data_IF_409558452830
#
_entry.id   IF_409558452830
#
_cell.length_a   1.000
_cell.length_b   1.000
_cell.length_c   1.000
_cell.angle_alpha   90.00
_cell.angle_beta   90.00
_cell.angle_gamma   90.00
#
_symmetry.space_group_name_H-M   'P 1'
#
loop_
_entity.id
_entity.type
_entity.pdbx_description
1 polymer ?
#
# COMPACT_ATOMS: atom_id res chain seq x y z
N UNK A 1 -11.14 69.67 15.12
CA UNK A 1 -9.38 69.95 14.96
C UNK A 1 -8.68 68.20 15.62
N UNK A 2 -7.49 67.77 15.10
CA UNK A 2 -6.68 67.05 15.46
C UNK A 2 -6.93 65.86 14.30
N UNK A 3 -6.47 65.79 13.62
CA UNK A 3 -6.01 65.09 12.64
C UNK A 3 -4.55 64.23 12.85
N UNK A 4 -4.31 62.49 12.81
CA UNK A 4 -2.86 61.73 12.65
C UNK A 4 -3.78 60.15 12.87
N UNK A 5 -3.77 59.65 11.30
CA UNK A 5 -2.23 59.03 11.37
C UNK A 5 -2.23 58.02 11.47
N UNK A 6 -1.63 57.26 10.40
CA UNK A 6 -1.99 55.52 10.06
C UNK A 6 -0.83 54.55 11.11
N UNK A 7 -1.13 53.36 11.71
CA UNK A 7 -0.45 52.39 12.99
C UNK A 7 -0.18 51.57 11.75
N UNK A 8 1.09 51.37 12.08
CA UNK A 8 1.40 50.03 11.53
C UNK A 8 1.76 49.01 11.84
N UNK A 9 1.37 47.96 10.70
CA UNK A 9 1.64 46.40 11.06
C UNK A 9 3.03 45.68 11.41
N UNK A 10 3.43 44.75 12.24
CA UNK A 10 4.08 44.66 12.47
C UNK A 10 4.45 43.23 11.82
N UNK A 11 5.32 43.12 10.65
CA UNK A 11 5.98 42.21 10.14
C UNK A 11 6.78 41.56 11.11
N UNK A 12 6.05 39.93 11.21
CA UNK A 12 6.77 38.76 11.76
C UNK A 12 7.78 38.06 10.50
N UNK A 13 8.89 38.12 10.61
CA UNK A 13 10.12 37.91 9.95
C UNK A 13 10.87 36.12 10.09
N UNK A 14 10.82 35.67 9.22
CA UNK A 14 11.13 34.35 9.22
C UNK A 14 12.24 33.86 10.28
N UNK A 15 12.59 32.47 10.19
CA UNK A 15 14.10 31.98 10.98
C UNK A 15 14.16 30.55 10.49
N UNK A 16 14.98 30.90 9.53
CA UNK A 16 15.78 29.39 8.83
C UNK A 16 16.91 29.51 10.14
N UNK A 17 17.35 28.33 10.64
CA UNK A 17 18.03 27.99 11.28
C UNK A 17 19.47 27.17 10.52
N UNK A 18 20.34 27.98 10.08
CA UNK A 18 21.76 27.29 9.48
C UNK A 18 22.42 27.08 10.68
N UNK A 19 22.82 25.74 10.98
CA UNK A 19 23.84 25.40 11.81
C UNK A 19 25.18 25.51 11.10
N UNK A 20 26.02 26.25 11.73
CA UNK A 20 27.40 25.86 11.39
C UNK A 20 28.64 25.09 12.12
N UNK A 21 29.42 24.44 11.21
CA UNK A 21 30.52 23.40 11.41
C UNK A 21 31.61 24.63 11.75
N UNK A 22 32.70 24.05 12.79
CA UNK A 22 33.97 24.68 13.32
C UNK A 22 34.99 24.11 12.91
N UNK A 23 35.76 24.54 11.93
CA UNK A 23 37.20 24.45 11.67
C UNK A 23 38.39 25.03 11.88
N UNK A 24 39.88 24.39 11.90
CA UNK A 24 40.42 24.64 12.70
C UNK A 24 41.82 24.29 13.90
N UNK A 25 42.87 23.78 13.88
CA UNK A 25 43.98 23.11 14.48
C UNK A 25 44.61 22.57 14.76
N UNK A 26 45.37 22.91 13.24
CA UNK A 26 47.27 21.94 13.26
C UNK A 26 47.69 21.55 14.58
N UNK A 27 48.41 20.85 14.63
CA UNK A 27 49.83 20.94 15.32
C UNK A 27 50.90 19.49 14.83
N UNK A 28 52.18 19.94 14.57
CA UNK A 28 53.07 19.35 13.74
C UNK A 28 53.82 18.28 14.42
N UNK A 29 54.10 17.43 14.00
CA UNK A 29 55.66 16.72 13.88
C UNK A 29 56.27 15.49 12.87
N UNK A 30 57.16 15.74 12.56
CA UNK A 30 57.70 15.29 11.38
C UNK A 30 58.45 13.78 11.21
N UNK A 31 59.35 13.28 10.50
CA UNK A 31 60.08 12.06 9.78
C UNK A 31 59.58 10.48 9.15
N UNK A 32 60.16 10.79 8.33
CA UNK A 32 61.21 11.23 7.37
C UNK A 32 61.05 10.02 5.45
N UNK A 33 62.11 10.11 4.87
CA UNK A 33 62.54 10.33 3.81
C UNK A 33 62.16 8.80 2.86
N UNK A 34 61.94 9.01 1.70
CA UNK A 34 62.45 9.04 0.48
C UNK A 34 63.08 7.18 0.35
N UNK A 35 62.38 6.58 -0.81
CA UNK A 35 62.83 6.46 -1.88
C UNK A 35 62.61 6.02 -3.17
N UNK A 36 62.91 6.11 -4.18
CA UNK A 36 62.81 6.42 -5.61
C UNK A 36 62.74 5.13 -6.98
N UNK A 37 62.22 4.81 -7.42
CA UNK A 37 62.35 4.67 -9.19
C UNK A 37 61.22 3.75 -9.42
N UNK A 38 60.90 3.75 -10.69
CA UNK A 38 60.00 2.65 -11.81
C UNK A 38 59.00 3.36 -12.89
N UNK A 39 59.82 4.13 -13.78
CA UNK A 39 59.37 4.76 -14.78
C UNK A 39 58.54 3.18 -15.99
N UNK A 40 57.33 2.88 -16.59
CA UNK A 40 57.09 2.43 -17.00
C UNK A 40 55.77 3.20 -18.02
N UNK A 41 55.57 2.79 -19.24
CA UNK A 41 55.18 4.02 -20.23
C UNK A 41 53.85 3.89 -20.52
N UNK A 42 53.03 4.74 -21.38
CA UNK A 42 51.98 4.43 -21.24
C UNK A 42 50.88 3.68 -21.57
N UNK A 43 50.15 2.75 -21.58
CA UNK A 43 49.36 1.94 -22.17
C UNK A 43 48.30 2.76 -22.38
N UNK A 44 47.49 2.54 -23.57
CA UNK A 44 46.14 3.42 -24.08
C UNK A 44 45.35 2.92 -23.32
N UNK A 45 44.17 3.34 -22.32
CA UNK A 45 43.31 2.86 -21.86
C UNK A 45 42.17 3.23 -22.46
N UNK A 46 41.90 2.34 -23.53
CA UNK A 46 41.08 2.42 -24.74
C UNK A 46 39.76 3.35 -23.55
N UNK A 47 39.40 4.01 -24.18
CA UNK A 47 38.14 4.97 -24.24
C UNK A 47 37.09 3.99 -24.75
N UNK A 48 36.34 3.12 -23.65
CA UNK A 48 35.02 2.59 -24.19
C UNK A 48 33.93 3.31 -24.02
N UNK A 49 33.45 3.65 -25.22
CA UNK A 49 32.68 4.57 -24.94
C UNK A 49 31.28 4.48 -24.23
N UNK A 50 30.72 5.58 -23.38
CA UNK A 50 29.36 4.94 -22.67
C UNK A 50 28.50 5.25 -23.66
N UNK A 51 28.40 4.21 -24.57
CA UNK A 51 27.02 4.21 -24.91
C UNK A 51 25.72 4.22 -24.46
N UNK A 52 25.56 5.44 -23.98
CA UNK A 52 24.41 5.75 -22.86
C UNK A 52 23.11 5.61 -23.87
N UNK A 53 22.50 4.96 -25.15
CA UNK A 53 21.81 4.21 -25.71
C UNK A 53 20.50 3.75 -25.33
N UNK A 54 20.36 3.88 -24.09
CA UNK A 54 19.41 3.56 -23.13
C UNK A 54 18.19 4.46 -23.27
N UNK A 55 17.70 4.13 -24.67
CA UNK A 55 16.58 5.99 -24.88
C UNK A 55 15.92 6.22 -23.44
N UNK A 56 15.60 7.42 -23.29
CA UNK A 56 15.46 7.99 -22.51
C UNK A 56 13.94 8.53 -23.72
N UNK A 57 12.82 7.73 -23.34
CA UNK A 57 11.28 8.07 -23.91
C UNK A 57 10.90 9.46 -23.42
N UNK A 58 11.44 10.20 -24.33
CA UNK A 58 11.19 12.21 -24.40
C UNK A 58 9.53 11.53 -23.97
N UNK A 59 8.89 12.41 -23.14
CA UNK A 59 7.87 12.64 -22.57
C UNK A 59 7.60 13.49 -23.84
N UNK A 60 6.50 13.31 -24.72
CA UNK A 60 5.47 13.88 -25.83
C UNK A 60 4.02 13.84 -25.37
N UNK A 61 4.15 15.52 -25.27
CA UNK A 61 3.01 15.76 -25.00
C UNK A 61 1.93 15.66 -25.55
N UNK A 62 1.93 15.69 -27.21
CA UNK A 62 1.31 15.53 -28.52
C UNK A 62 0.60 14.08 -28.24
N UNK A 63 1.26 13.00 -27.61
CA UNK A 63 1.03 11.35 -27.51
C UNK A 63 0.10 11.12 -26.30
N UNK A 64 -0.02 11.92 -25.66
CA UNK A 64 -1.05 12.30 -23.94
C UNK A 64 -2.61 11.93 -24.68
N UNK A 65 -3.37 10.48 -24.23
CA UNK A 65 -4.52 10.37 -24.30
C UNK A 65 -5.02 9.73 -23.44
N UNK A 66 -6.78 10.27 -23.58
CA UNK A 66 -7.78 9.39 -22.41
C UNK A 66 -7.86 8.12 -22.62
N UNK A 67 -6.52 7.37 -21.61
CA UNK A 67 -6.61 5.80 -21.39
C UNK A 67 -6.09 5.50 -20.03
N UNK A 68 -6.72 4.98 -19.17
CA UNK A 68 -6.47 3.82 -17.62
C UNK A 68 -4.78 3.66 -17.77
N UNK A 69 -4.34 4.21 -16.91
CA UNK A 69 -2.82 3.20 -16.64
C UNK A 69 -2.73 1.83 -16.89
N UNK A 70 -2.08 1.08 -17.18
CA UNK A 70 -2.17 -0.36 -16.83
C UNK A 70 -1.69 -1.23 -15.20
N UNK A 71 -1.08 -0.49 -14.44
CA UNK A 71 -0.96 -0.33 -12.85
C UNK A 71 -1.74 -0.02 -12.57
N UNK A 72 -3.35 0.00 -12.98
CA UNK A 72 -5.03 -0.06 -12.33
C UNK A 72 -5.14 -1.25 -12.05
N UNK A 73 -5.90 -1.71 -10.99
CA UNK A 73 -6.21 -2.75 -10.67
C UNK A 73 -8.18 -2.92 -11.44
N UNK A 74 -8.23 -3.62 -11.33
CA UNK A 74 -9.78 -4.52 -11.98
C UNK A 74 -9.99 -5.71 -12.00
N UNK A 75 -11.39 -5.83 -11.88
CA UNK A 75 -11.83 -7.67 -11.61
C UNK A 75 -11.32 -8.93 -12.28
N UNK A 76 -10.53 -7.81 -13.60
CA UNK A 76 -10.36 -9.14 -14.58
C UNK A 76 -8.54 -9.41 -14.20
N UNK A 77 -7.96 -8.41 -13.30
CA UNK A 77 -6.06 -8.47 -13.40
C UNK A 77 -5.81 -8.90 -11.87
N UNK A 78 -6.79 -8.34 -10.98
CA UNK A 78 -6.37 -8.90 -9.71
C UNK A 78 -7.03 -10.06 -8.52
N UNK A 79 -6.69 -10.77 -8.23
CA UNK A 79 -6.94 -11.39 -6.65
C UNK A 79 -7.07 -10.68 -5.09
N UNK A 80 -8.16 -11.05 -4.54
CA UNK A 80 -7.83 -10.62 -3.45
C UNK A 80 -7.65 -11.60 -2.07
N UNK A 81 -6.38 -11.25 -1.33
CA UNK A 81 -5.97 -12.19 -0.84
C UNK A 81 -6.32 -11.67 0.65
N UNK A 82 -7.48 -12.73 1.84
CA UNK A 82 -7.43 -12.28 2.71
C UNK A 82 -6.57 -13.47 3.93
N UNK A 83 -5.34 -12.71 5.01
CA UNK A 83 -4.46 -13.49 5.65
C UNK A 83 -4.99 -13.01 6.67
N UNK A 84 -5.27 -14.19 7.48
CA UNK A 84 -5.23 -14.11 8.88
C UNK A 84 -5.89 -13.53 10.09
N UNK A 85 -6.96 -13.01 9.38
CA UNK A 85 -8.30 -12.40 9.73
C UNK A 85 -9.16 -12.49 10.99
N UNK A 86 -8.28 -13.47 12.05
CA UNK A 86 -8.66 -14.05 13.65
C UNK A 86 -8.56 -13.63 14.39
N UNK A 87 -9.84 -13.51 15.42
CA UNK A 87 -10.13 -13.25 17.02
C UNK A 87 -8.65 -13.00 17.54
N UNK A 88 -7.68 -13.82 17.71
CA UNK A 88 -6.25 -13.66 18.70
C UNK A 88 -5.74 -12.70 17.78
N UNK A 89 -5.39 -12.79 16.46
CA UNK A 89 -5.18 -12.19 15.78
C UNK A 89 -5.03 -10.59 15.99
N UNK A 90 -6.48 -10.07 15.86
CA UNK A 90 -7.25 -9.11 16.23
C UNK A 90 -6.57 -8.79 18.10
N UNK A 91 -6.57 -9.76 18.94
CA UNK A 91 -6.03 -9.23 20.09
C UNK A 91 -4.96 -8.51 20.15
N UNK A 92 -3.87 -9.13 19.68
CA UNK A 92 -2.58 -8.41 19.41
C UNK A 92 -2.66 -7.16 19.29
N UNK A 93 -3.38 -7.01 18.01
CA UNK A 93 -3.25 -5.91 17.35
C UNK A 93 -3.43 -4.64 18.20
N UNK A 94 -2.31 -3.62 17.64
CA UNK A 94 -1.99 -2.24 18.70
C UNK A 94 -1.91 -0.90 17.62
N UNK A 95 -1.75 -1.09 16.19
CA UNK A 95 -1.35 -0.12 14.93
C UNK A 95 -2.35 0.74 14.89
N UNK A 96 -3.71 0.49 15.32
CA UNK A 96 -4.72 1.06 15.01
C UNK A 96 -6.16 0.48 16.01
N UNK A 97 -7.44 1.21 16.09
CA UNK A 97 -9.12 0.90 16.25
C UNK A 97 -9.20 -0.78 15.75
N UNK A 98 -9.50 -1.29 16.55
CA UNK A 98 -9.60 -2.99 15.81
C UNK A 98 -10.75 -3.06 15.19
N UNK A 99 -12.05 -1.92 15.84
CA UNK A 99 -13.37 -1.93 14.93
C UNK A 99 -13.05 -1.54 13.43
N UNK A 100 -12.73 -0.20 13.42
CA UNK A 100 -12.22 0.02 12.47
C UNK A 100 -11.55 -1.05 11.02
N UNK A 101 -10.52 -1.41 11.60
CA UNK A 101 -9.89 -2.07 11.03
C UNK A 101 -10.75 -3.30 10.46
N UNK A 102 -11.64 -4.00 11.64
CA UNK A 102 -12.88 -5.47 10.97
C UNK A 102 -13.87 -5.14 9.92
N UNK A 103 -14.08 -3.07 10.40
CA UNK A 103 -15.10 -2.30 9.18
C UNK A 103 -14.45 -2.43 7.64
N UNK A 104 -13.57 -1.98 7.44
CA UNK A 104 -12.34 -1.81 6.59
C UNK A 104 -12.33 -3.00 5.87
N UNK A 105 -11.48 -4.04 6.50
CA UNK A 105 -11.70 -5.93 5.88
C UNK A 105 -13.13 -6.37 5.55
N UNK A 106 -14.17 -5.71 6.41
CA UNK A 106 -15.55 -6.36 5.39
C UNK A 106 -16.27 -5.31 4.21
N UNK A 107 -15.71 -4.21 4.17
CA UNK A 107 -15.96 -2.96 3.25
C UNK A 107 -15.31 -3.56 1.92
N UNK A 108 -13.87 -3.85 1.59
CA UNK A 108 -12.46 -4.63 0.69
C UNK A 108 -13.81 -6.09 0.80
N UNK A 109 -14.18 -6.91 1.24
CA UNK A 109 -14.29 -8.37 1.27
C UNK A 109 -15.62 -8.03 0.22
N UNK A 110 -17.02 -7.22 0.70
CA UNK A 110 -18.00 -6.48 0.01
C UNK A 110 -17.35 -6.30 -1.61
N UNK A 111 -16.36 -5.40 -1.35
CA UNK A 111 -16.26 -5.21 -2.90
C UNK A 111 -15.67 -6.07 -3.71
N UNK A 112 -14.80 -6.97 -3.16
CA UNK A 112 -14.46 -8.04 -3.97
C UNK A 112 -15.47 -8.77 -4.31
N UNK A 113 -16.50 -9.04 -3.73
CA UNK A 113 -17.50 -9.93 -4.22
C UNK A 113 -19.03 -9.05 -4.81
N UNK A 114 -18.60 -7.92 -4.89
CA UNK A 114 -19.87 -7.22 -5.79
C UNK A 114 -19.12 -6.49 -7.26
N UNK A 115 -17.47 -7.14 -7.01
CA UNK A 115 -16.64 -7.04 -8.66
C UNK A 115 -16.28 -8.32 -8.76
N UNK A 116 -16.99 -9.09 -8.57
CA UNK A 116 -16.55 -10.98 -8.60
C UNK A 116 -15.18 -11.08 -8.71
N UNK A 117 -14.26 -10.60 -7.88
CA UNK A 117 -12.93 -10.61 -7.82
C UNK A 117 -12.70 -11.65 -7.26
N UNK A 118 -12.04 -12.78 -8.12
CA UNK A 118 -11.22 -14.20 -7.62
C UNK A 118 -10.65 -13.71 -5.63
N UNK A 119 -10.99 -14.63 -5.02
CA UNK A 119 -10.89 -14.15 -3.60
C UNK A 119 -10.38 -15.69 -2.96
N UNK A 120 -9.18 -15.86 -2.31
CA UNK A 120 -8.43 -16.78 -1.35
C UNK A 120 -8.79 -16.47 0.26
N UNK A 121 -9.02 -17.08 1.00
CA UNK A 121 -9.16 -16.61 2.08
C UNK A 121 -8.38 -17.91 3.20
N UNK A 122 -7.22 -17.57 4.29
CA UNK A 122 -6.57 -17.82 4.80
C UNK A 122 -6.11 -17.74 5.96
N UNK A 123 -6.41 -18.96 7.25
CA UNK A 123 -6.37 -18.65 8.27
C UNK A 123 -4.93 -19.28 8.53
N UNK A 124 -4.07 -19.40 10.40
CA UNK A 124 -2.87 -19.95 10.73
C UNK A 124 -3.42 -20.72 12.04
N UNK A 125 -3.18 -21.27 12.28
CA UNK A 125 -3.51 -22.21 13.70
C UNK A 125 -5.09 -22.34 13.90
N UNK A 126 -5.72 -21.98 13.02
CA UNK A 126 -6.87 -21.85 13.22
C UNK A 126 -7.81 -23.05 14.60
N UNK A 127 -7.85 -24.18 14.48
CA UNK A 127 -7.76 -24.64 15.49
C UNK A 127 -6.98 -25.10 17.22
N UNK A 128 -6.43 -24.44 17.02
CA UNK A 128 -5.44 -24.49 18.44
C UNK A 128 -4.98 -23.27 18.29
N UNK A 129 -4.60 -22.09 18.23
CA UNK A 129 -4.23 -21.10 18.75
C UNK A 129 -5.01 -19.79 18.12
N UNK A 130 -5.52 -19.59 17.02
CA UNK A 130 -5.88 -18.35 16.31
C UNK A 130 -6.81 -18.05 16.22
N UNK A 131 -7.86 -19.07 16.33
CA UNK A 131 -9.62 -19.07 16.36
C UNK A 131 -9.72 -19.19 15.07
N UNK A 132 -11.12 -19.36 14.66
CA UNK A 132 -11.64 -19.35 13.46
C UNK A 132 -11.39 -17.90 12.71
N UNK A 133 -11.79 -17.79 10.95
CA UNK A 133 -11.91 -16.63 10.60
C UNK A 133 -13.11 -15.57 11.09
N UNK A 134 -12.87 -14.37 11.05
CA UNK A 134 -13.91 -13.84 11.81
C UNK A 134 -15.01 -13.61 10.91
N UNK A 135 -16.41 -13.84 12.21
CA UNK A 135 -17.67 -14.52 11.57
C UNK A 135 -18.27 -13.49 10.31
N UNK A 136 -17.66 -11.60 10.45
CA UNK A 136 -18.49 -10.80 9.54
C UNK A 136 -17.49 -10.86 8.30
N UNK A 137 -16.59 -12.02 7.70
CA UNK A 137 -15.56 -11.88 6.95
C UNK A 137 -16.57 -13.08 6.14
N UNK A 138 -16.42 -14.39 6.98
CA UNK A 138 -17.06 -15.51 6.65
C UNK A 138 -18.24 -15.46 6.30
N UNK A 139 -19.28 -14.63 6.73
CA UNK A 139 -20.78 -13.70 6.06
C UNK A 139 -20.48 -13.68 4.63
N UNK A 140 -19.82 -12.74 4.65
CA UNK A 140 -19.57 -12.29 3.22
C UNK A 140 -19.21 -13.42 1.98
N UNK A 141 -18.87 -14.36 2.19
CA UNK A 141 -18.50 -15.81 2.11
C UNK A 141 -18.41 -16.85 2.03
N UNK A 142 -19.85 -17.20 2.50
CA UNK A 142 -20.01 -18.57 3.26
C UNK A 142 -19.69 -19.36 2.84
N UNK A 143 -19.69 -19.79 1.36
CA UNK A 143 -19.39 -21.42 0.74
C UNK A 143 -17.82 -21.72 0.06
N UNK A 144 -17.24 -20.17 0.51
CA UNK A 144 -15.81 -20.34 -0.19
C UNK A 144 -14.56 -21.19 1.16
N UNK A 145 -14.11 -21.83 0.34
CA UNK A 145 -12.75 -22.72 1.46
C UNK A 145 -11.93 -22.01 1.78
N UNK A 146 -12.01 -22.24 3.50
CA UNK A 146 -10.90 -21.42 4.24
C UNK A 146 -9.88 -22.16 4.36
N UNK A 147 -8.47 -21.41 3.62
CA UNK A 147 -7.05 -22.42 4.05
C UNK A 147 -6.26 -22.63 5.35
N UNK A 148 -6.96 -23.47 6.51
CA UNK A 148 -6.06 -23.31 7.35
C UNK A 148 -4.64 -24.02 7.38
N UNK A 149 -3.46 -23.22 7.63
CA UNK A 149 -2.25 -23.40 7.52
C UNK A 149 -1.54 -23.63 8.90
N UNK A 150 0.17 -23.79 8.69
CA UNK A 150 0.81 -24.02 10.30
C UNK A 150 1.75 -22.57 10.27
N UNK A 151 2.03 -22.21 8.61
CA UNK A 151 3.04 -21.49 8.26
C UNK A 151 2.65 -20.22 8.54
N UNK A 152 3.93 -18.87 9.24
CA UNK A 152 3.69 -17.60 9.69
C UNK A 152 3.47 -17.11 8.10
N UNK A 153 4.41 -17.89 6.81
CA UNK A 153 4.46 -17.14 5.55
C UNK A 153 3.40 -17.96 4.93
N UNK A 154 2.32 -17.26 4.72
CA UNK A 154 1.33 -17.95 3.84
C UNK A 154 1.60 -18.65 2.40
N UNK A 155 3.17 -18.06 1.69
CA UNK A 155 3.39 -17.81 0.76
C UNK A 155 4.21 -19.46 0.35
N UNK A 156 4.29 -19.45 1.62
CA UNK A 156 4.98 -21.24 1.80
C UNK A 156 3.95 -22.24 2.19
N UNK A 157 2.70 -22.50 1.84
CA UNK A 157 2.03 -23.27 1.97
C UNK A 157 1.58 -23.95 0.91
N UNK A 158 1.55 -24.96 0.31
CA UNK A 158 1.36 -24.83 -1.31
C UNK A 158 -0.27 -24.93 -1.93
N UNK A 159 -1.16 -25.19 -1.12
CA UNK A 159 -2.51 -25.29 -1.30
C UNK A 159 -2.83 -23.73 -1.56
N UNK A 160 -2.50 -22.40 -0.79
CA UNK A 160 -2.97 -21.21 -0.77
C UNK A 160 -2.20 -20.67 -1.90
N UNK A 161 -0.88 -20.90 -2.68
CA UNK A 161 0.07 -20.51 -3.76
C UNK A 161 -1.15 -21.30 -4.83
N UNK A 162 -1.42 -22.66 -4.92
CA UNK A 162 -1.94 -23.25 -5.64
C UNK A 162 -3.17 -22.78 -6.57
N UNK A 163 -4.02 -22.12 -4.46
CA UNK A 163 -5.21 -21.47 -4.56
C UNK A 163 -5.43 -20.30 -5.65
N UNK A 164 -4.38 -19.46 -5.27
CA UNK A 164 -3.64 -17.80 -6.03
C UNK A 164 -3.33 -18.06 -7.40
N UNK A 165 -2.43 -19.15 -7.79
CA UNK A 165 -1.89 -19.04 -9.43
C UNK A 165 -3.48 -20.07 -9.97
N UNK A 166 -3.99 -20.44 -9.23
CA UNK A 166 -5.51 -21.17 -10.22
C UNK A 166 -6.38 -19.98 -10.67
N UNK A 167 -6.07 -18.77 -9.82
CA UNK A 167 -7.00 -17.40 -10.40
C UNK A 167 -6.37 -16.71 -11.61
N UNK A 168 -5.44 -17.21 -12.05
CA UNK A 168 -4.46 -16.69 -13.07
C UNK A 168 -4.73 -14.66 -13.52
N UNK A 169 -4.19 -14.70 -12.42
CA UNK A 169 -4.11 -13.08 -11.79
C UNK A 169 -2.92 -12.73 -10.89
N UNK A 170 -2.13 -11.74 -11.73
CA UNK A 170 -1.18 -11.20 -11.63
C UNK A 170 -0.89 -10.19 -10.59
N UNK A 171 -1.90 -9.38 -10.55
CA UNK A 171 -1.90 -8.47 -9.24
C UNK A 171 -2.59 -9.33 -7.75
N UNK A 172 -1.98 -9.08 -6.96
CA UNK A 172 -2.39 -9.62 -5.51
C UNK A 172 -2.99 -8.46 -4.86
N UNK A 173 -4.71 -8.13 -4.33
CA UNK A 173 -4.62 -7.43 -3.32
C UNK A 173 -4.70 -7.76 -1.88
N UNK A 174 -3.85 -7.35 -1.06
CA UNK A 174 -3.44 -8.31 0.31
C UNK A 174 -3.50 -7.38 1.23
N UNK A 175 -4.72 -7.87 2.43
CA UNK A 175 -4.92 -7.63 3.69
C UNK A 175 -4.91 -9.03 4.52
N UNK A 176 -4.77 -8.09 6.10
CA UNK A 176 -4.14 -9.43 6.81
C UNK A 176 -3.49 -8.86 8.25
N UNK A 177 -3.49 -9.51 9.28
CA UNK A 177 -2.96 -9.87 10.44
C UNK A 177 -1.90 -10.31 10.98
N UNK A 178 -0.68 -10.30 11.44
CA UNK A 178 0.18 -9.03 11.71
C UNK A 178 0.98 -8.15 10.01
N UNK A 179 0.58 -7.18 10.29
CA UNK A 179 1.26 -6.39 9.17
C UNK A 179 2.93 -6.92 9.04
N UNK A 180 3.49 -6.94 10.44
CA UNK A 180 4.91 -7.28 10.06
C UNK A 180 5.53 -8.66 9.95
N UNK A 181 4.47 -9.53 10.10
CA UNK A 181 4.79 -11.17 10.00
C UNK A 181 3.80 -11.61 9.00
N UNK A 182 2.05 -11.75 8.66
CA UNK A 182 1.73 -12.72 7.95
C UNK A 182 1.33 -11.78 6.51
N UNK A 183 1.59 -10.96 6.79
CA UNK A 183 1.21 -9.67 5.51
C UNK A 183 2.58 -9.21 4.83
N UNK A 184 3.37 -9.39 5.26
CA UNK A 184 5.06 -8.84 4.74
C UNK A 184 5.54 -9.97 4.17
N UNK A 185 5.54 -11.31 4.72
CA UNK A 185 6.06 -12.12 4.33
C UNK A 185 5.69 -12.87 3.21
N UNK A 186 4.70 -12.97 2.62
CA UNK A 186 3.83 -13.30 2.10
C UNK A 186 3.80 -12.09 0.54
N UNK A 187 3.86 -11.31 0.94
CA UNK A 187 4.15 -10.03 -0.05
C UNK A 187 5.46 -10.13 -0.67
N UNK A 188 6.72 -9.92 0.11
CA UNK A 188 7.58 -10.43 -0.42
C UNK A 188 8.04 -11.35 -1.37
N UNK A 189 7.13 -12.55 -0.65
CA UNK A 189 7.31 -13.85 -1.37
C UNK A 189 7.17 -14.31 -2.99
N UNK A 190 5.70 -13.22 -3.29
CA UNK A 190 4.70 -13.08 -3.75
C UNK A 190 5.28 -11.95 -5.41
N UNK A 191 6.27 -11.51 -4.78
CA UNK A 191 6.99 -9.98 -5.69
C UNK A 191 8.16 -10.81 -5.88
N UNK A 192 9.04 -11.84 -5.62
CA UNK A 192 10.20 -12.28 -6.03
C UNK A 192 9.30 -13.30 -7.01
N UNK A 193 7.89 -13.70 -6.99
CA UNK A 193 7.68 -14.53 -8.40
C UNK A 193 7.20 -13.90 -9.18
N UNK A 194 7.29 -12.55 -9.09
CA UNK A 194 6.67 -11.80 -10.63
C UNK A 194 5.14 -11.55 -10.17
N UNK A 195 4.98 -11.06 -9.51
CA UNK A 195 3.05 -10.59 -9.56
C UNK A 195 3.39 -9.50 -8.42
N UNK A 196 2.25 -8.42 -9.12
CA UNK A 196 2.22 -7.46 -8.41
C UNK A 196 1.81 -6.98 -7.20
N UNK A 197 1.64 -6.78 -6.13
CA UNK A 197 0.82 -7.00 -4.58
C UNK A 197 0.89 -5.29 -4.16
N UNK A 198 -0.15 -5.32 -3.57
CA UNK A 198 -1.59 -3.73 -3.39
C UNK A 198 -1.91 -4.38 -1.97
N UNK A 199 -1.15 -3.46 -1.03
CA UNK A 199 -1.61 -3.83 0.61
C UNK A 199 -2.32 -2.98 1.00
N UNK A 200 -3.62 -3.51 1.37
CA UNK A 200 -4.70 -2.23 1.75
C UNK A 200 -4.84 -2.34 3.30
N UNK A 201 -3.68 -1.34 3.79
CA UNK A 201 -3.36 -0.97 4.85
C UNK A 201 -4.34 -0.78 6.04
N UNK A 202 -5.49 -0.07 5.78
CA UNK A 202 -6.19 0.33 6.37
C UNK A 202 -7.14 -1.05 6.69
N UNK A 203 -7.45 -2.49 6.22
CA UNK A 203 -7.66 -3.72 6.13
C UNK A 203 -6.68 -4.31 6.80
N UNK A 204 -5.87 -3.78 7.48
CA UNK A 204 -4.57 -4.66 7.54
C UNK A 204 -3.97 -3.55 9.16
N UNK A 205 -3.13 -4.69 10.21
CA UNK A 205 -2.52 -4.12 11.41
C UNK A 205 -1.72 -4.88 12.46
N UNK A 206 -0.79 -4.06 12.94
CA UNK A 206 0.58 -4.73 13.59
C UNK A 206 0.42 -4.70 14.98
N UNK A 207 1.04 -5.38 15.69
CA UNK A 207 0.82 -5.54 17.36
C UNK A 207 1.55 -3.98 17.58
N UNK A 208 2.14 -3.24 16.89
CA UNK A 208 1.77 -1.75 17.43
C UNK A 208 2.26 -0.98 16.25
N UNK A 209 2.06 0.63 16.31
CA UNK A 209 1.72 1.96 15.40
C UNK A 209 3.30 1.63 14.73
N UNK A 210 4.34 1.59 14.72
CA UNK A 210 5.43 1.62 15.13
C UNK A 210 5.95 -0.12 14.23
N UNK A 211 5.42 -1.46 14.49
CA UNK A 211 5.94 -2.20 13.64
C UNK A 211 5.32 -2.73 12.62
N UNK A 212 3.61 -1.74 12.48
CA UNK A 212 3.19 -1.80 11.29
C UNK A 212 3.35 -0.56 10.23
N UNK A 213 4.05 0.51 10.39
CA UNK A 213 4.33 1.27 9.77
C UNK A 213 6.09 0.86 9.25
N UNK A 214 6.77 0.03 10.40
CA UNK A 214 8.37 -0.82 9.41
C UNK A 214 8.17 -1.39 8.66
N UNK A 215 6.71 -2.26 8.69
CA UNK A 215 6.69 -3.30 7.75
C UNK A 215 5.99 -2.70 6.61
N UNK A 216 5.11 -1.87 6.96
CA UNK A 216 4.93 -1.12 4.97
C UNK A 216 6.25 -0.57 4.54
N UNK A 217 6.96 0.49 4.86
CA UNK A 217 8.09 0.60 4.83
C UNK A 217 8.78 -0.37 4.28
N UNK A 218 9.28 -1.33 4.50
CA UNK A 218 10.10 -2.55 4.19
C UNK A 218 9.31 -3.07 2.88
N UNK A 219 7.98 -2.84 2.59
CA UNK A 219 7.33 -3.68 1.57
C UNK A 219 7.48 -2.78 0.66
N UNK A 220 7.63 -1.54 0.82
CA UNK A 220 7.57 0.11 -0.22
C UNK A 220 8.93 0.03 -0.97
N UNK A 221 9.61 -0.09 -0.05
CA UNK A 221 11.15 -0.27 -0.14
C UNK A 221 11.42 -1.62 -1.56
N UNK A 222 10.59 -2.52 -1.42
CA UNK A 222 10.94 -3.21 -2.77
C UNK A 222 10.08 -3.18 -3.65
N UNK A 223 9.04 -2.58 -3.72
CA UNK A 223 7.91 -1.95 -4.97
C UNK A 223 6.73 -2.66 -4.88
N UNK A 224 5.83 -3.12 -3.34
CA UNK A 224 4.95 -3.26 -3.14
C UNK A 224 3.83 -2.03 -2.76
N UNK A 225 2.96 -1.90 -3.38
CA UNK A 225 2.11 -0.45 -3.48
C UNK A 225 1.14 -0.57 -2.19
N UNK A 226 1.27 0.37 -1.12
CA UNK A 226 0.17 0.24 -0.06
C UNK A 226 -0.78 1.35 -0.82
N UNK A 227 -2.26 0.95 -0.17
CA UNK A 227 -3.53 1.36 -1.04
C UNK A 227 -4.58 1.11 0.61
N UNK A 228 -5.84 1.82 0.31
CA UNK A 228 -6.81 1.23 0.93
C UNK A 228 -7.94 1.32 0.58
N UNK A 229 -9.03 0.70 1.53
CA UNK A 229 -9.92 -0.21 0.98
C UNK A 229 -11.08 0.72 0.60
N UNK A 230 -11.15 2.21 0.57
CA UNK A 230 -11.99 2.87 -0.35
C UNK A 230 -11.49 2.89 -1.75
N UNK A 231 -10.33 3.40 -1.67
CA UNK A 231 -9.30 3.51 -2.57
C UNK A 231 -9.61 2.46 -4.05
N UNK A 232 -9.07 0.90 -3.02
CA UNK A 232 -9.78 0.11 -4.33
C UNK A 232 -10.90 0.09 -4.79
N UNK A 233 -11.73 0.02 -3.42
CA UNK A 233 -13.19 -0.15 -4.18
C UNK A 233 -14.07 0.79 -5.45
N UNK A 234 -13.08 2.03 -5.19
CA UNK A 234 -13.67 3.05 -6.16
C UNK A 234 -12.67 3.10 -7.63
N UNK A 235 -11.02 2.41 -7.33
CA UNK A 235 -10.70 1.59 -8.66
C UNK A 235 -11.30 0.33 -9.08
N UNK A 236 -11.71 0.00 -8.47
CA UNK A 236 -12.96 -1.28 -9.19
C UNK A 236 -13.89 -0.42 -9.73
N UNK A 237 -14.62 0.25 -9.00
CA UNK A 237 -16.03 1.55 -9.78
C UNK A 237 -15.34 1.67 -10.68
N UNK A 238 -14.26 2.72 -11.05
CA UNK A 238 -13.49 3.80 -11.97
C UNK A 238 -15.02 5.02 -12.97
N UNK A 239 -15.68 4.17 -12.81
CA UNK A 239 -16.58 5.27 -13.08
C UNK A 239 -18.20 4.83 -12.96
N UNK A 240 -18.66 6.30 -12.83
CA UNK A 240 -19.94 6.32 -12.35
C UNK A 240 -21.18 5.84 -13.34
N UNK A 241 -21.04 6.20 -14.33
CA UNK A 241 -21.66 5.93 -15.39
C UNK A 241 -21.94 4.23 -15.27
N UNK A 242 -20.74 3.22 -15.16
CA UNK A 242 -21.49 1.83 -14.77
C UNK A 242 -22.66 1.82 -13.85
N UNK A 243 -23.57 1.67 -14.63
CA UNK A 243 -24.89 1.72 -13.56
C UNK A 243 -24.82 0.03 -13.02
N UNK A 244 -23.83 -1.11 -13.70
CA UNK A 244 -24.37 -2.84 -13.08
C UNK A 244 -23.77 -2.80 -11.56
N UNK A 245 -22.67 -2.09 -11.14
CA UNK A 245 -22.22 -2.16 -9.84
C UNK A 245 -22.18 -0.84 -8.82
N UNK A 246 -23.03 0.49 -9.63
CA UNK A 246 -23.24 1.20 -9.17
C UNK A 246 -24.08 1.44 -7.43
N UNK A 247 -24.98 0.27 -7.61
CA UNK A 247 -25.95 0.16 -6.38
C UNK A 247 -25.74 -0.66 -5.57
N UNK A 248 -24.45 -1.40 -5.74
CA UNK A 248 -23.92 -1.94 -4.70
C UNK A 248 -22.69 -1.28 -4.37
N UNK A 249 -22.27 -0.57 -4.71
CA UNK A 249 -20.86 0.17 -4.63
C UNK A 249 -21.84 1.50 -3.40
N UNK A 250 -22.64 1.94 -3.79
CA UNK A 250 -23.35 2.90 -3.08
C UNK A 250 -23.63 2.31 -1.66
N UNK A 251 -24.94 1.29 -1.67
CA UNK A 251 -24.78 0.37 -0.66
C UNK A 251 -23.21 0.46 0.68
N UNK A 252 -22.28 -0.38 0.14
CA UNK A 252 -21.12 -0.59 0.52
C UNK A 252 -20.41 0.70 1.27
N UNK A 253 -20.63 1.65 0.44
CA UNK A 253 -20.22 3.15 1.21
C UNK A 253 -20.90 3.44 1.86
N UNK A 254 -21.79 3.32 1.89
CA UNK A 254 -22.92 4.03 2.97
C UNK A 254 -23.18 2.93 4.24
N UNK A 255 -22.87 2.17 4.23
CA UNK A 255 -22.29 0.83 5.38
C UNK A 255 -21.24 0.75 5.99
N UNK A 256 -20.11 1.50 5.42
CA UNK A 256 -18.88 0.92 5.39
C UNK A 256 -17.63 1.88 5.63
N UNK A 257 -17.99 3.35 4.51
CA UNK A 257 -17.22 4.44 4.55
C UNK A 257 -17.28 5.40 5.24
N UNK A 258 -17.96 5.70 6.50
CA UNK A 258 -18.25 6.88 7.40
C UNK A 258 -18.14 7.82 7.21
N UNK A 259 -17.78 8.76 7.27
CA UNK A 259 -18.33 9.83 6.62
C UNK A 259 -18.53 10.19 5.41
N UNK A 260 -17.49 9.66 4.35
CA UNK A 260 -18.24 9.17 2.98
C UNK A 260 -19.36 8.78 2.68
N UNK A 261 -19.64 7.46 3.51
CA UNK A 261 -21.42 6.76 3.56
C UNK A 261 -22.53 7.70 4.00
N UNK A 262 -22.00 8.94 5.15
CA UNK A 262 -22.85 9.51 5.60
C UNK A 262 -23.53 10.69 4.55
N UNK A 263 -22.48 11.33 3.59
CA UNK A 263 -22.05 12.35 2.86
C UNK A 263 -23.10 11.68 1.72
N UNK A 264 -22.86 10.34 0.86
CA UNK A 264 -23.74 9.72 0.22
C UNK A 264 -25.77 9.89 0.68
N UNK A 265 -26.07 9.36 2.19
CA UNK A 265 -27.12 9.43 2.62
C UNK A 265 -27.79 11.03 2.81
N UNK A 266 -26.89 12.08 3.26
CA UNK A 266 -27.13 13.30 2.61
C UNK A 266 -27.52 13.86 1.33
N UNK A 267 -26.77 13.56 0.80
CA UNK A 267 -26.85 13.89 -0.72
C UNK A 267 -28.58 13.47 -1.31
N UNK A 268 -28.30 12.19 -1.60
CA UNK A 268 -29.72 11.33 -1.95
C UNK A 268 -31.19 12.03 -0.91
N UNK A 269 -30.72 12.40 0.10
CA UNK A 269 -32.06 13.04 1.30
C UNK A 269 -32.65 14.41 0.84
N UNK A 270 -31.59 15.07 0.18
CA UNK A 270 -31.44 16.08 0.05
C UNK A 270 -31.83 16.77 -1.50
N UNK A 271 -31.26 16.16 -2.74
CA UNK A 271 -30.93 16.79 -4.45
C UNK A 271 -31.78 15.91 -4.72
N UNK A 272 -31.86 14.40 -4.38
CA UNK A 272 -33.27 12.97 -4.94
C UNK A 272 -32.05 12.25 -5.11
N UNK A 273 -32.75 10.78 -5.15
CA UNK A 273 -32.12 9.36 -5.35
C UNK A 273 -30.96 9.62 -6.61
N UNK A 274 -31.03 10.33 -7.59
CA UNK A 274 -29.76 10.11 -8.35
C UNK A 274 -28.71 11.56 -8.00
N UNK A 275 -28.38 12.60 -6.94
CA UNK A 275 -27.55 13.57 -6.73
C UNK A 275 -26.26 12.60 -6.58
N UNK A 276 -26.00 11.10 -6.47
CA UNK A 276 -24.78 10.57 -5.80
C UNK A 276 -24.21 10.63 -7.20
N UNK A 277 -24.56 10.63 -8.30
CA UNK A 277 -24.01 10.50 -9.98
C UNK A 277 -24.32 9.40 -10.78
#
# INVERSE_FOLDING_TARGET
MGADGPQEVPVLGGWCAVVPFPEHGETSRSVGAVVTSGCAEPRECGRRGTDRSERTLMFDITKVQAAPSGDLLTPDNAVMLFVDHQPQMFFGTGSGDRAAIINSTVGLAKAARAFEVPTVLTTVAAESFSGPLLPQLAEVFPEHEVIDRTTMNAWEDEALVAAVRATGRKKIILSGLWTEVCLVLPALSALEQGYEVYVVSDASGGVSPAAHEHALQRMIAVGVVPVTWVQVLLELQRDWARQETYGAVMEIVKAHAGAYGLGVVYAQSVIGAHAAG
#
